data_IF_619655073250
#
_entry.id   IF_619655073250
#
_cell.length_a   1.000
_cell.length_b   1.000
_cell.length_c   1.000
_cell.angle_alpha   90.00
_cell.angle_beta   90.00
_cell.angle_gamma   90.00
#
_symmetry.space_group_name_H-M   'P 1'
#
loop_
_entity.id
_entity.type
_entity.pdbx_description
1 polymer ?
#
# COMPACT_ATOMS: atom_id res chain seq x y z
N UNK A 1 -3.21 10.94 12.73
CA UNK A 1 -2.02 10.31 12.86
C UNK A 1 -2.52 8.68 12.32
N UNK A 2 -3.18 8.02 13.07
CA UNK A 2 -3.86 6.62 13.28
C UNK A 2 -3.90 6.04 11.76
N UNK A 3 -4.33 7.33 10.84
CA UNK A 3 -4.67 6.99 9.40
C UNK A 3 -3.33 6.37 8.43
N UNK A 4 -2.60 7.36 8.89
CA UNK A 4 -1.69 7.59 8.17
C UNK A 4 -0.42 6.33 8.61
N UNK A 5 -0.37 6.27 9.68
CA UNK A 5 0.27 5.02 10.06
C UNK A 5 -0.09 3.57 9.58
N UNK A 6 -1.60 3.26 9.51
CA UNK A 6 -2.08 1.80 9.00
C UNK A 6 -1.38 2.29 7.30
N UNK A 7 -1.18 3.20 6.09
CA UNK A 7 -1.07 3.32 5.33
C UNK A 7 0.64 3.25 4.90
N UNK A 8 1.17 3.93 5.53
CA UNK A 8 3.08 4.00 5.62
C UNK A 8 3.49 2.28 5.95
N UNK A 9 2.91 1.54 7.19
CA UNK A 9 3.51 0.63 7.69
C UNK A 9 3.12 -0.92 6.25
N UNK A 10 1.44 0.04 5.93
CA UNK A 10 1.35 -1.39 4.31
C UNK A 10 2.23 -1.29 3.58
N UNK A 11 2.82 0.18 2.96
CA UNK A 11 4.06 0.04 1.82
C UNK A 11 5.25 -0.45 2.77
N UNK A 12 5.82 0.23 3.56
CA UNK A 12 6.74 -0.26 4.07
C UNK A 12 6.96 -1.23 4.41
N UNK A 13 6.54 -2.06 4.93
CA UNK A 13 5.84 -3.56 5.65
C UNK A 13 6.04 -4.19 4.10
N UNK A 14 5.16 -4.07 2.79
CA UNK A 14 5.74 -4.61 1.80
C UNK A 14 7.21 -4.35 0.98
N UNK A 15 7.22 -3.66 0.94
CA UNK A 15 8.85 -3.19 1.20
C UNK A 15 10.22 -3.76 1.35
N UNK A 16 9.67 -3.60 2.88
CA UNK A 16 10.56 -4.48 3.49
C UNK A 16 10.85 -5.75 3.78
N UNK A 17 9.59 -6.27 3.01
CA UNK A 17 9.08 -7.52 2.98
C UNK A 17 10.69 -8.39 2.99
N UNK A 18 11.01 -9.11 4.20
CA UNK A 18 12.46 -10.40 4.30
C UNK A 18 11.98 -11.71 3.49
N UNK A 19 12.69 -11.37 2.39
CA UNK A 19 12.88 -12.87 1.26
C UNK A 19 12.11 -13.99 1.86
N UNK A 20 12.97 -14.67 3.08
CA UNK A 20 13.08 -15.53 3.81
C UNK A 20 11.78 -15.81 4.61
N UNK A 21 11.12 -15.20 4.65
CA UNK A 21 9.70 -14.95 5.93
C UNK A 21 8.42 -14.56 4.89
N UNK A 22 7.50 -15.67 5.02
CA UNK A 22 6.04 -15.34 4.50
C UNK A 22 5.17 -14.89 5.63
N UNK A 23 6.11 -14.06 6.44
CA UNK A 23 5.18 -13.83 7.69
C UNK A 23 5.08 -12.15 7.44
N UNK A 24 3.71 -11.64 8.03
CA UNK A 24 3.73 -10.22 8.49
C UNK A 24 4.24 -10.30 10.16
N UNK A 25 5.11 -9.83 10.48
CA UNK A 25 5.32 -9.51 11.86
C UNK A 25 4.93 -8.39 12.31
N UNK A 26 3.22 -8.89 13.20
CA UNK A 26 3.50 -7.54 13.84
C UNK A 26 3.97 -7.51 14.71
N UNK A 27 4.46 -6.59 15.14
CA UNK A 27 5.55 -5.67 16.43
C UNK A 27 3.94 -5.84 17.44
N UNK A 28 4.00 -5.88 18.70
CA UNK A 28 3.65 -5.75 20.25
C UNK A 28 2.58 -4.00 19.77
N UNK A 29 3.51 -2.92 18.97
CA UNK A 29 2.89 -1.73 19.49
C UNK A 29 1.88 -1.27 18.61
N UNK A 30 1.10 -2.27 17.82
CA UNK A 30 0.22 -1.73 16.92
C UNK A 30 -0.61 -2.64 16.07
N UNK A 31 -1.74 -3.26 16.34
CA UNK A 31 -2.41 -3.86 15.83
C UNK A 31 -2.30 -3.15 13.96
N UNK A 32 -2.46 -4.02 13.41
CA UNK A 32 -2.16 -3.95 11.76
C UNK A 32 -3.57 -3.80 11.02
N UNK A 33 -3.97 -3.10 9.90
CA UNK A 33 -5.13 -2.93 9.36
C UNK A 33 -5.50 -4.80 8.83
N UNK A 34 -4.46 -5.70 8.99
CA UNK A 34 -4.31 -6.97 8.27
C UNK A 34 -4.78 -7.86 10.08
N UNK A 35 -4.70 -7.53 10.97
CA UNK A 35 -5.12 -8.44 12.15
C UNK A 35 -5.75 -9.23 12.17
N UNK A 36 -7.07 -8.71 11.67
CA UNK A 36 -8.32 -9.59 11.95
C UNK A 36 -8.17 -10.42 10.78
N UNK A 37 -7.99 -10.48 9.11
CA UNK A 37 -7.86 -11.00 8.64
C UNK A 37 -7.04 -12.53 8.66
N UNK A 38 -5.64 -11.85 9.32
CA UNK A 38 -4.77 -13.14 9.96
C UNK A 38 -5.68 -13.97 11.14
N UNK A 39 -6.20 -13.67 11.77
CA UNK A 39 -6.85 -14.10 12.87
C UNK A 39 -8.09 -14.74 12.59
N UNK A 40 -8.77 -14.70 11.57
CA UNK A 40 -10.11 -15.38 11.07
C UNK A 40 -9.46 -16.12 9.51
N UNK A 41 -9.58 -15.52 8.06
CA UNK A 41 -9.06 -16.07 6.92
C UNK A 41 -8.37 -16.83 7.21
N UNK A 42 -6.84 -16.15 7.78
CA UNK A 42 -5.38 -16.85 8.02
C UNK A 42 -5.40 -18.39 8.60
N UNK A 43 -6.35 -18.30 10.06
CA UNK A 43 -6.53 -19.21 10.79
C UNK A 43 -7.52 -20.58 9.85
N UNK A 44 -8.54 -20.07 8.92
CA UNK A 44 -9.13 -21.14 7.77
C UNK A 44 -8.36 -21.51 7.42
N UNK A 45 -7.25 -21.07 6.29
CA UNK A 45 -6.37 -21.57 5.66
C UNK A 45 -5.24 -22.45 6.45
N UNK A 46 -5.48 -22.60 7.56
CA UNK A 46 -4.58 -23.31 8.64
C UNK A 46 -3.18 -22.63 9.26
N UNK A 47 -3.24 -21.34 8.78
CA UNK A 47 -1.82 -20.59 9.26
C UNK A 47 -2.13 -20.75 10.92
N UNK A 48 -0.94 -21.01 11.61
CA UNK A 48 -0.53 -20.71 13.20
C UNK A 48 -0.08 -19.30 13.29
N UNK A 49 -1.42 -18.47 13.95
CA UNK A 49 -1.36 -17.15 14.27
C UNK A 49 -1.49 -17.15 15.96
N UNK A 50 -0.58 -16.11 16.24
CA UNK A 50 -0.30 -15.58 17.93
C UNK A 50 -0.21 -14.15 18.07
N UNK A 51 -0.22 -13.71 19.22
CA UNK A 51 -0.12 -11.99 19.57
C UNK A 51 1.10 -11.90 18.69
N UNK A 52 1.91 -12.59 18.39
CA UNK A 52 3.50 -11.99 17.89
C UNK A 52 3.35 -11.94 16.84
N UNK A 53 3.18 -13.02 15.95
CA UNK A 53 2.81 -13.20 14.44
C UNK A 53 1.73 -13.58 14.03
N UNK A 54 1.80 -12.78 12.88
CA UNK A 54 0.42 -12.82 11.70
C UNK A 54 0.81 -13.49 10.74
N UNK A 55 -0.05 -14.41 10.15
CA UNK A 55 0.38 -14.92 8.65
C UNK A 55 -0.82 -15.09 8.02
N UNK A 56 -0.54 -14.03 6.96
CA UNK A 56 -1.51 -13.64 5.94
C UNK A 56 -1.10 -14.50 4.55
N UNK A 57 -0.40 -15.81 4.51
CA UNK A 57 0.13 -16.15 3.05
C UNK A 57 0.85 -15.19 2.53
N UNK A 58 1.34 -15.65 1.06
CA UNK A 58 1.74 -15.13 -0.15
C UNK A 58 1.29 -14.14 -0.87
N UNK A 59 0.58 -12.91 0.01
CA UNK A 59 -0.49 -11.71 0.28
C UNK A 59 0.94 -10.88 -0.77
N UNK A 60 0.27 -9.06 -0.60
CA UNK A 60 0.89 -7.89 -2.01
C UNK A 60 2.23 -8.26 -1.58
N UNK A 61 3.38 -8.24 -0.16
CA UNK A 61 4.53 -8.40 0.00
C UNK A 61 5.12 -9.33 -0.53
N UNK A 62 4.93 -10.41 -0.58
CA UNK A 62 5.32 -11.54 -1.07
C UNK A 62 5.39 -11.68 -2.58
N UNK A 63 4.54 -11.46 -3.47
CA UNK A 63 4.51 -11.08 -4.71
C UNK A 63 5.16 -10.12 -5.07
N UNK A 64 5.33 -8.80 -4.15
CA UNK A 64 6.43 -8.07 -4.76
C UNK A 64 7.63 -8.00 -4.56
N UNK A 65 8.20 -8.82 -3.84
CA UNK A 65 9.77 -8.79 -2.85
C UNK A 65 9.99 -10.57 -3.82
N UNK A 66 9.10 -11.42 -4.27
CA UNK A 66 9.43 -13.14 -4.47
C UNK A 66 8.24 -13.66 -4.99
N UNK A 67 8.45 -13.07 -6.39
CA UNK A 67 7.36 -13.71 -7.09
C UNK A 67 8.18 -14.87 -7.67
N UNK A 68 8.26 -16.18 -7.40
CA UNK A 68 8.86 -17.31 -7.91
C UNK A 68 10.13 -17.01 -8.15
N UNK A 69 10.83 -16.15 -7.19
CA UNK A 69 12.62 -15.97 -6.69
C UNK A 69 12.81 -14.93 -7.39
N UNK A 70 11.81 -13.76 -7.99
CA UNK A 70 12.03 -12.62 -8.67
C UNK A 70 11.13 -11.45 -7.79
N UNK A 71 12.04 -10.59 -8.29
CA UNK A 71 11.53 -9.12 -6.85
C UNK A 71 11.27 -8.21 -7.97
N UNK A 72 10.03 -7.84 -8.06
CA UNK A 72 9.07 -7.37 -8.73
C UNK A 72 9.70 -5.99 -8.53
N UNK A 73 9.69 -5.18 -7.25
CA UNK A 73 10.38 -3.89 -6.89
C UNK A 73 11.61 -3.31 -7.62
N UNK A 74 12.65 -4.44 -7.12
CA UNK A 74 14.21 -4.45 -7.58
C UNK A 74 13.81 -4.10 -9.25
N UNK A 75 12.85 -5.53 -9.59
CA UNK A 75 12.97 -5.19 -11.65
C UNK A 75 12.47 -3.76 -12.28
N UNK A 76 11.76 -3.63 -11.34
CA UNK A 76 10.98 -2.13 -11.76
C UNK A 76 11.83 -0.78 -11.45
N UNK A 77 12.33 -0.92 -10.27
CA UNK A 77 13.24 0.35 -10.14
C UNK A 77 14.36 0.25 -11.60
N UNK A 78 15.11 -1.27 -11.00
CA UNK A 78 16.24 -1.19 -12.22
C UNK A 78 15.68 -0.61 -13.86
N UNK A 79 14.03 -0.97 -14.48
CA UNK A 79 13.47 -0.50 -15.69
C UNK A 79 13.60 0.60 -15.48
N UNK A 80 13.23 1.58 -14.59
CA UNK A 80 12.40 2.76 -14.55
C UNK A 80 13.69 3.83 -14.64
N UNK A 81 14.92 3.14 -14.20
CA UNK A 81 16.22 3.72 -14.08
C UNK A 81 16.89 3.57 -15.74
N UNK A 82 16.83 2.39 -16.33
CA UNK A 82 17.38 1.85 -17.21
C UNK A 82 16.62 2.36 -18.50
N UNK A 83 15.60 1.79 -18.64
CA UNK A 83 14.79 2.00 -19.76
C UNK A 83 13.69 2.73 -19.72
N UNK A 84 13.46 4.05 -19.22
CA UNK A 84 12.25 5.00 -17.91
C UNK A 84 11.07 5.29 -19.40
N UNK A 85 11.70 4.97 -20.61
CA UNK A 85 10.34 4.91 -21.99
C UNK A 85 9.53 3.50 -22.15
N UNK A 86 9.98 2.42 -21.34
CA UNK A 86 9.63 1.42 -20.98
C UNK A 86 8.11 1.42 -20.83
N UNK A 87 7.25 0.26 -21.80
CA UNK A 87 5.60 -0.18 -21.21
C UNK A 87 5.54 -0.91 -20.49
N UNK A 88 6.65 -1.59 -19.60
CA UNK A 88 6.57 -2.97 -18.99
C UNK A 88 6.96 -2.41 -17.51
N UNK A 89 6.60 -1.13 -17.43
CA UNK A 89 6.79 -1.13 -15.57
C UNK A 89 5.90 -1.39 -14.81
N UNK A 90 5.73 -2.52 -14.52
CA UNK A 90 4.49 -3.35 -13.85
C UNK A 90 5.00 -3.66 -12.82
N UNK A 91 3.94 -3.29 -11.54
CA UNK A 91 3.81 -4.29 -10.64
C UNK A 91 2.42 -5.26 -10.29
N UNK A 92 2.79 -6.59 -10.01
CA UNK A 92 1.48 -6.94 -9.92
C UNK A 92 1.39 -8.16 -8.67
N UNK A 93 0.13 -7.97 -8.42
CA UNK A 93 -0.18 -8.82 -6.87
C UNK A 93 -0.87 -10.06 -7.46
N UNK A 94 -1.48 -10.20 -8.67
CA UNK A 94 -2.65 -11.24 -8.90
C UNK A 94 -1.92 -12.59 -8.90
N UNK A 95 -1.24 -13.59 -8.48
CA UNK A 95 -0.32 -14.45 -8.79
C UNK A 95 -1.97 -15.79 -8.66
N UNK A 96 -2.55 -15.74 -9.59
CA UNK A 96 -3.77 -17.18 -9.73
C UNK A 96 -2.91 -18.73 -9.58
N UNK A 97 -1.58 -18.99 -9.24
CA UNK A 97 -1.12 -20.53 -8.45
C UNK A 97 -1.18 -20.15 -7.46
N UNK A 98 -1.42 -19.07 -6.52
CA UNK A 98 -1.15 -18.44 -5.19
C UNK A 98 -2.54 -17.88 -4.47
N UNK A 99 -3.66 -17.98 -5.22
CA UNK A 99 -4.91 -17.00 -4.69
C UNK A 99 -5.04 -18.20 -3.43
N UNK A 100 -5.02 -19.53 -3.55
CA UNK A 100 -5.83 -19.97 -2.83
C UNK A 100 -5.02 -20.40 -1.25
N UNK A 101 -3.70 -20.06 -0.99
CA UNK A 101 -2.94 -19.55 -0.39
C UNK A 101 -2.87 -18.11 0.40
N UNK A 102 -3.67 -17.44 -0.15
CA UNK A 102 -4.01 -16.06 0.55
C UNK A 102 -5.30 -16.02 1.63
N UNK A 103 -5.07 -15.59 2.61
CA UNK A 103 -5.76 -14.85 3.86
C UNK A 103 -7.05 -14.10 2.71
N UNK A 104 -6.60 -12.88 2.00
CA UNK A 104 -7.41 -12.06 1.30
C UNK A 104 -6.61 -11.98 -0.16
N UNK A 105 -7.41 -12.66 -0.99
CA UNK A 105 -6.81 -12.40 -2.46
C UNK A 105 -6.56 -10.73 -2.61
N UNK A 106 -5.24 -10.59 -3.60
CA UNK A 106 -5.14 -8.54 -3.58
C UNK A 106 -6.75 -7.96 -3.94
N UNK A 107 -6.67 -6.79 -3.76
CA UNK A 107 -7.87 -6.30 -4.31
C UNK A 107 -7.07 -5.62 -5.48
N UNK A 108 -5.84 -4.22 -4.90
CA UNK A 108 -5.18 -3.93 -5.98
C UNK A 108 -4.71 -5.05 -6.79
N UNK A 109 -4.89 -4.86 -7.78
CA UNK A 109 -3.87 -6.19 -8.64
C UNK A 109 -3.15 -6.02 -8.87
N UNK A 110 -2.26 -4.84 -9.78
CA UNK A 110 -1.80 -4.26 -10.08
C UNK A 110 -1.36 -2.70 -10.34
N UNK A 111 -0.35 -1.98 -10.30
CA UNK A 111 0.23 -0.95 -10.80
C UNK A 111 0.82 -0.84 -11.93
N UNK A 112 0.99 0.28 -12.44
CA UNK A 112 1.88 0.34 -13.77
C UNK A 112 2.14 1.61 -13.66
N UNK A 113 3.17 1.89 -14.18
CA UNK A 113 4.18 3.43 -13.71
C UNK A 113 4.75 3.98 -15.55
N UNK A 114 4.97 5.47 -15.55
CA UNK A 114 5.11 5.80 -16.87
C UNK A 114 6.19 6.80 -16.55
N UNK A 115 7.37 7.27 -16.73
CA UNK A 115 7.78 8.37 -16.91
C UNK A 115 7.79 9.29 -18.01
N UNK A 116 7.26 10.36 -17.53
CA UNK A 116 6.92 11.55 -18.95
C UNK A 116 8.50 11.82 -19.34
N UNK A 117 8.71 12.76 -20.63
CA UNK A 117 9.43 13.57 -20.55
C UNK A 117 10.18 14.37 -19.81
N UNK A 118 9.64 15.45 -18.94
CA UNK A 118 9.93 16.39 -18.12
C UNK A 118 10.24 15.57 -16.60
N UNK A 119 10.46 14.29 -16.77
CA UNK A 119 11.36 13.33 -15.16
C UNK A 119 9.92 13.59 -14.58
N UNK A 120 8.44 13.89 -14.65
CA UNK A 120 7.28 13.03 -14.19
C UNK A 120 7.14 11.93 -13.84
N UNK A 121 6.82 11.17 -13.03
CA UNK A 121 6.36 10.01 -12.52
C UNK A 121 4.76 9.89 -12.15
N UNK A 122 4.31 9.11 -13.04
CA UNK A 122 2.88 8.58 -12.89
C UNK A 122 2.70 7.38 -12.45
N UNK A 123 1.13 7.16 -12.26
CA UNK A 123 1.52 5.70 -11.78
C UNK A 123 -0.42 5.35 -11.74
N UNK A 124 -1.00 4.22 -12.64
CA UNK A 124 -2.56 4.18 -12.92
C UNK A 124 -2.39 2.26 -12.15
N UNK A 125 -3.24 2.31 -10.99
CA UNK A 125 -3.66 1.20 -10.39
C UNK A 125 -4.59 0.79 -10.58
N UNK A 126 -4.98 -0.19 -10.86
CA UNK A 126 -6.18 -0.94 -10.85
C UNK A 126 -6.71 -1.67 -9.88
N UNK A 127 -7.89 -1.65 -9.27
CA UNK A 127 -8.24 -1.97 -7.68
C UNK A 127 -9.82 -2.90 -8.34
N UNK A 128 -9.68 -4.16 -8.21
CA UNK A 128 -11.15 -4.95 -8.28
C UNK A 128 -12.33 -4.98 -7.08
N UNK A 129 -11.92 -4.40 -5.75
CA UNK A 129 -12.84 -4.31 -5.50
C UNK A 129 -12.45 -3.05 -4.35
N UNK A 130 -13.47 -1.96 -3.80
CA UNK A 130 -13.20 -1.27 -3.60
C UNK A 130 -14.10 -0.41 -2.82
N UNK A 131 -13.65 -1.11 -1.34
CA UNK A 131 -14.21 0.18 -0.28
C UNK A 131 -14.45 1.46 -0.23
N UNK A 132 -15.23 2.48 -0.62
CA UNK A 132 -14.83 3.66 -0.91
C UNK A 132 -15.00 4.52 0.76
N UNK A 133 -15.19 3.97 1.73
CA UNK A 133 -15.28 5.09 2.97
C UNK A 133 -14.07 4.88 3.30
N UNK A 134 -13.24 3.70 3.74
CA UNK A 134 -12.09 2.66 4.46
C UNK A 134 -10.90 2.42 3.43
N UNK A 135 -11.38 1.25 2.61
CA UNK A 135 -10.30 1.19 2.23
C UNK A 135 -9.70 2.27 1.02
N UNK A 136 -10.09 2.95 0.23
CA UNK A 136 -9.76 4.11 -1.01
C UNK A 136 -8.70 4.83 -0.61
N UNK A 137 -9.28 5.60 0.65
CA UNK A 137 -7.88 6.26 1.38
C UNK A 137 -6.94 5.90 1.68
N UNK A 138 -6.77 4.51 2.24
CA UNK A 138 -5.94 4.19 2.60
C UNK A 138 -4.71 3.94 1.20
N UNK A 139 -5.63 3.24 0.10
CA UNK A 139 -4.80 2.60 -1.16
C UNK A 139 -4.13 4.01 -1.64
N UNK A 140 -5.24 5.00 -2.18
CA UNK A 140 -4.70 6.38 -2.43
C UNK A 140 -3.19 6.91 -1.56
N UNK A 141 -3.72 6.66 -0.35
CA UNK A 141 -1.86 7.47 0.09
C UNK A 141 -1.44 6.27 0.70
N UNK A 142 -0.99 5.18 0.40
CA UNK A 142 -0.12 3.81 0.12
C UNK A 142 0.51 4.20 -1.45
N UNK A 143 -0.41 4.12 -2.39
CA UNK A 143 0.37 4.83 -3.87
C UNK A 143 1.12 5.98 -4.04
N UNK A 144 0.43 6.91 -3.18
CA UNK A 144 1.32 8.29 -3.30
C UNK A 144 2.61 7.98 -2.76
N UNK A 145 2.88 7.48 -1.52
CA UNK A 145 3.47 7.59 -0.73
C UNK A 145 4.58 6.29 -1.59
N UNK A 146 4.11 5.16 -2.02
CA UNK A 146 5.06 4.52 -3.29
C UNK A 146 5.83 5.27 -4.20
N UNK A 147 5.06 6.46 -5.10
CA UNK A 147 5.39 7.23 -5.87
C UNK A 147 6.25 8.65 -5.39
N UNK A 148 6.85 8.71 -4.09
CA UNK A 148 7.56 9.64 -3.38
C UNK A 148 9.18 8.92 -3.29
N UNK A 149 8.65 7.86 -2.59
CA UNK A 149 9.60 6.44 -2.49
C UNK A 149 10.48 6.41 -3.73
N UNK A 150 9.88 6.06 -5.05
CA UNK A 150 10.23 5.78 -6.61
C UNK A 150 11.14 7.01 -6.97
N UNK A 151 10.28 7.88 -6.94
CA UNK A 151 10.21 9.32 -6.91
C UNK A 151 11.87 10.06 -6.59
N UNK A 152 11.94 9.88 -5.38
CA UNK A 152 13.43 9.91 -4.28
C UNK A 152 14.38 9.40 -5.24
N UNK A 153 14.32 7.35 -4.81
CA UNK A 153 15.22 6.94 -5.45
C UNK A 153 15.83 7.26 -6.37
N UNK A 154 14.63 7.65 -7.91
CA UNK A 154 14.85 7.77 -9.05
C UNK A 154 14.84 9.22 -9.75
N UNK A 155 14.99 10.58 -8.86
CA UNK A 155 15.38 11.37 -8.92
C UNK A 155 13.91 12.01 -10.02
N UNK A 156 13.02 11.47 -10.05
CA UNK A 156 11.82 11.93 -10.57
C UNK A 156 10.92 12.61 -9.83
N UNK A 157 9.51 13.35 -10.38
CA UNK A 157 8.46 14.52 -9.99
C UNK A 157 7.38 12.80 -9.34
N UNK A 158 6.82 12.85 -8.60
CA UNK A 158 5.55 12.24 -8.38
C UNK A 158 4.67 13.47 -9.51
N UNK A 159 3.40 12.92 -10.04
CA UNK A 159 2.69 13.52 -10.54
C UNK A 159 1.21 13.23 -10.56
N UNK A 160 1.01 11.97 -10.97
CA UNK A 160 -0.70 11.87 -11.42
C UNK A 160 -0.76 10.35 -11.28
N UNK A 161 -1.53 9.89 -9.40
CA UNK A 161 -2.12 8.64 -9.36
C UNK A 161 -3.17 8.64 -9.87
N UNK A 162 -3.75 7.57 -10.81
CA UNK A 162 -4.73 7.21 -11.91
C UNK A 162 -5.28 6.18 -11.09
N UNK A 163 -6.42 5.84 -10.46
CA UNK A 163 -6.92 4.91 -10.16
C UNK A 163 -8.38 4.59 -10.25
N UNK A 164 -8.25 2.92 -10.86
CA UNK A 164 -9.41 2.50 -11.92
C UNK A 164 -10.22 1.27 -10.75
N UNK A 165 -11.38 1.58 -10.87
CA UNK A 165 -11.99 0.28 -10.22
C UNK A 165 -12.97 -0.08 -11.02
N UNK A 166 -12.97 -1.57 -10.31
CA UNK A 166 -13.63 -3.08 -10.81
C UNK A 166 -15.14 -2.74 -10.14
N UNK A 167 -15.52 -3.15 -9.01
CA UNK A 167 -16.43 -2.69 -8.11
C UNK A 167 -16.05 -2.00 -7.17
N UNK A 168 -16.76 -0.73 -6.81
CA UNK A 168 -16.53 0.41 -6.62
C UNK A 168 -17.90 0.66 -5.25
N UNK A 169 -17.80 0.26 -4.15
CA UNK A 169 -19.31 -0.22 -3.15
C UNK A 169 -18.85 0.95 -1.62
N UNK A 170 -20.07 1.10 -0.89
CA UNK A 170 -19.68 1.53 0.41
C UNK A 170 -20.65 0.56 1.21
N UNK A 171 -20.22 -0.40 1.96
CA UNK A 171 -20.80 -0.80 3.05
C UNK A 171 -22.25 -0.25 3.82
N UNK A 172 -23.44 -0.77 4.05
CA UNK A 172 -24.14 -0.30 4.51
C UNK A 172 -24.47 0.14 6.07
N UNK A 173 -23.55 -0.33 6.34
CA UNK A 173 -22.70 -0.06 8.12
C UNK A 173 -22.08 1.40 7.96
N UNK A 174 -21.65 1.75 6.64
CA UNK A 174 -20.51 2.66 6.47
C UNK A 174 -21.53 4.33 5.85
N UNK A 175 -22.71 4.13 5.35
CA UNK A 175 -23.65 4.96 5.11
C UNK A 175 -24.07 6.66 5.35
N UNK A 176 -23.93 6.74 7.08
CA UNK A 176 -23.87 7.74 7.97
C UNK A 176 -22.75 8.34 8.11
N UNK A 177 -21.28 7.47 8.40
CA UNK A 177 -20.07 8.13 7.74
C UNK A 177 -19.71 8.83 6.64
N UNK A 178 -20.23 8.18 5.51
CA UNK A 178 -20.03 9.03 4.39
C UNK A 178 -21.11 10.41 4.35
N UNK A 179 -22.13 10.05 4.42
CA UNK A 179 -23.30 10.73 4.46
C UNK A 179 -22.25 12.38 5.66
N UNK A 180 -21.62 11.94 6.65
CA UNK A 180 -20.87 12.78 6.97
C UNK A 180 -19.63 13.57 6.46
N UNK A 181 -19.42 12.68 6.05
CA UNK A 181 -18.12 12.71 5.00
C UNK A 181 -18.18 13.85 4.10
N UNK A 182 -19.23 13.82 3.23
CA UNK A 182 -19.58 14.28 1.93
C UNK A 182 -19.99 15.83 2.27
N UNK A 183 -19.87 16.64 3.59
CA UNK A 183 -20.90 17.52 3.90
C UNK A 183 -19.46 18.33 4.56
N UNK A 184 -18.23 17.72 4.57
CA UNK A 184 -16.98 18.68 4.54
C UNK A 184 -16.49 19.33 3.22
N UNK A 185 -16.13 20.28 3.76
CA UNK A 185 -15.12 20.73 2.35
C UNK A 185 -13.77 20.37 2.47
N UNK A 186 -13.06 20.56 1.04
CA UNK A 186 -11.85 19.79 1.07
C UNK A 186 -10.75 20.99 1.84
N UNK A 187 -10.35 20.97 2.27
CA UNK A 187 -8.92 21.57 2.78
C UNK A 187 -7.31 21.33 2.05
N UNK A 188 -6.69 22.35 2.13
CA UNK A 188 -5.40 22.08 1.84
C UNK A 188 -4.96 20.62 1.78
N UNK A 189 -3.92 20.46 0.50
CA UNK A 189 -2.66 19.14 0.58
C UNK A 189 -2.02 19.18 1.40
N UNK A 190 -1.48 18.52 2.16
CA UNK A 190 -0.23 18.52 2.96
C UNK A 190 1.03 18.14 2.03
N UNK A 191 2.17 18.65 2.48
CA UNK A 191 3.59 18.10 1.84
C UNK A 191 4.27 17.09 2.61
N UNK A 192 4.65 15.95 1.97
CA UNK A 192 5.33 14.61 2.91
C UNK A 192 6.35 15.30 2.89
N UNK A 193 7.63 15.21 3.63
CA UNK A 193 8.88 15.24 3.96
C UNK A 193 9.23 13.74 4.59
N UNK A 194 10.51 13.20 4.17
CA UNK A 194 11.28 12.14 4.84
C UNK A 194 12.77 12.67 4.25
N UNK A 195 13.45 12.00 5.25
CA UNK A 195 15.07 11.58 4.52
C UNK A 195 15.77 11.41 3.43
N UNK A 196 16.42 12.41 3.20
CA UNK A 196 17.10 11.76 1.87
C UNK A 196 17.41 9.69 1.87
N UNK A 197 16.95 8.99 1.00
CA UNK A 197 17.33 7.34 0.90
C UNK A 197 17.68 7.47 -0.74
N UNK A 198 18.66 6.66 -0.75
CA UNK A 198 19.61 6.54 -1.89
C UNK A 198 19.71 5.00 -2.64
N UNK A 199 18.65 4.03 -1.84
CA UNK A 199 18.53 2.71 -1.68
C UNK A 199 17.54 2.13 -0.85
N UNK A 200 16.93 0.70 -1.78
CA UNK A 200 15.62 0.32 -0.61
C UNK A 200 16.39 0.29 0.95
N UNK A 201 17.24 -0.41 0.81
CA UNK A 201 17.76 -0.77 2.27
C UNK A 201 18.13 0.64 3.45
N UNK A 202 17.81 1.57 2.81
CA UNK A 202 17.79 3.16 3.80
C UNK A 202 16.52 3.35 4.29
N UNK A 203 15.47 2.35 3.58
CA UNK A 203 13.79 2.46 4.51
C UNK A 203 14.07 1.61 5.70
N UNK A 204 14.52 0.52 5.67
CA UNK A 204 14.81 0.20 6.70
C UNK A 204 15.07 0.37 8.26
N UNK A 205 15.98 2.06 8.26
CA UNK A 205 16.16 2.47 9.04
C UNK A 205 15.43 3.50 9.54
N UNK A 206 14.24 3.77 8.44
CA UNK A 206 13.50 4.94 8.74
C UNK A 206 12.38 4.36 9.47
N UNK A 207 11.77 5.46 10.51
CA UNK A 207 10.59 4.97 11.90
C UNK A 207 9.45 5.73 11.32
N UNK A 208 8.20 5.52 11.44
CA UNK A 208 7.34 6.41 11.11
C UNK A 208 7.38 7.99 11.00
N UNK A 209 8.30 8.31 12.67
CA UNK A 209 8.30 9.37 12.47
C UNK A 209 8.86 10.14 11.45
N UNK A 210 10.00 9.89 10.92
CA UNK A 210 10.54 10.08 9.98
C UNK A 210 9.58 10.76 8.33
N UNK A 211 8.83 10.50 8.35
CA UNK A 211 7.60 10.78 7.19
C UNK A 211 6.60 11.93 8.15
N UNK A 212 6.80 12.87 7.39
CA UNK A 212 5.99 14.50 8.54
C UNK A 212 5.00 14.65 6.74
N UNK A 213 3.73 14.90 7.35
CA UNK A 213 3.07 15.71 6.41
C UNK A 213 3.02 17.15 7.01
N UNK A 214 3.70 17.74 6.34
CA UNK A 214 3.57 20.18 6.62
C UNK A 214 2.18 20.15 6.32
N UNK A 215 1.74 20.99 7.16
CA UNK A 215 0.87 21.80 6.48
C UNK A 215 -0.84 20.40 7.01
N UNK A 216 -0.77 19.82 7.35
CA UNK A 216 -1.73 18.36 7.17
C UNK A 216 -2.64 18.82 8.66
N UNK A 217 -3.79 19.34 8.23
CA UNK A 217 -4.91 19.67 8.81
C UNK A 217 -6.36 19.29 8.90
N UNK A 218 -6.57 18.19 9.44
CA UNK A 218 -7.26 17.20 9.11
C UNK A 218 -8.56 17.28 9.91
N UNK A 219 -9.93 17.48 9.09
CA UNK A 219 -11.17 17.34 9.82
C UNK A 219 -11.34 16.00 10.81
N UNK A 220 -11.84 16.36 12.19
CA UNK A 220 -11.93 14.91 12.86
C UNK A 220 -12.42 14.12 12.52
N UNK A 221 -11.78 12.86 12.82
CA UNK A 221 -11.98 11.21 12.48
C UNK A 221 -13.50 11.30 12.65
N UNK A 222 -13.75 10.36 11.32
CA UNK A 222 -15.20 9.47 11.75
C UNK A 222 -15.03 8.43 12.26
N UNK A 223 -14.73 7.68 12.73
CA UNK A 223 -15.22 6.07 13.48
C UNK A 223 -16.18 5.40 12.60
N UNK A 224 -15.50 3.96 11.77
CA UNK A 224 -15.96 2.95 11.28
C UNK A 224 -15.50 1.71 11.62
N UNK A 225 -16.88 1.14 11.63
CA UNK A 225 -16.19 -0.40 11.64
C UNK A 225 -15.43 -0.94 10.21
N UNK A 226 -14.73 -1.87 10.13
CA UNK A 226 -14.65 -2.63 9.04
C UNK A 226 -15.46 -3.37 8.64
N UNK A 227 -16.18 -4.03 7.33
CA UNK A 227 -16.64 -5.19 7.45
C UNK A 227 -15.71 -6.09 6.93
N UNK A 228 -16.26 -7.33 7.24
CA UNK A 228 -15.47 -8.51 7.36
C UNK A 228 -16.17 -9.84 6.98
#
# INVERSE_FOLDING_TARGET
TSRLVGSEMCIRDRIRYNKNRNELIDTDKYPTIWTDNADNQGKDLGYENSSLVKKLGPVYGVQWRNWNGKDQIDELLNSLRNNPTSRRHILSAWNVSMIDKMALPPCHLLAQFYVSGDQSLDCHMYQRSADMFLGVPFNIASYSLLMHILGRLLNLSPRYFIHSFGDAHIYLNSIDQVKEQIKRSPRPLPNLKFPDINNLEDLKDLSLDDFVLDGYDPHPAIKAKMAI
#
